data_IF_844557773790
#
_entry.id   IF_844557773790
#
_cell.length_a   1.000
_cell.length_b   1.000
_cell.length_c   1.000
_cell.angle_alpha   90.00
_cell.angle_beta   90.00
_cell.angle_gamma   90.00
#
_symmetry.space_group_name_H-M   'P 1'
#
loop_
_entity.id
_entity.type
_entity.pdbx_description
1 polymer ?
#
# COMPACT_ATOMS: atom_id res chain seq x y z
N UNK A 1 35.70 -14.21 -2.07
CA UNK A 1 35.00 -15.39 -2.36
C UNK A 1 33.93 -14.88 -3.44
N UNK A 2 33.75 -15.57 -4.61
CA UNK A 2 33.40 -15.82 -6.03
C UNK A 2 31.76 -15.09 -5.02
N UNK A 3 30.82 -13.94 -5.63
CA UNK A 3 29.77 -14.12 -5.33
C UNK A 3 28.52 -15.56 -5.22
N UNK A 4 28.88 -16.28 -5.86
CA UNK A 4 28.36 -17.50 -5.34
C UNK A 4 28.29 -18.04 -4.82
N UNK A 5 29.27 -18.14 -4.16
CA UNK A 5 29.95 -19.09 -2.73
C UNK A 5 29.30 -18.48 -1.58
N UNK A 6 29.52 -17.26 -1.49
CA UNK A 6 28.42 -16.58 -0.69
C UNK A 6 26.90 -16.72 -0.82
N UNK A 7 26.46 -16.84 -1.83
CA UNK A 7 25.11 -16.64 -2.58
C UNK A 7 24.36 -18.39 -1.68
N UNK A 8 25.65 -19.12 -1.94
CA UNK A 8 25.07 -20.58 -1.52
C UNK A 8 25.36 -20.80 0.48
N UNK A 9 26.38 -20.12 0.78
CA UNK A 9 26.41 -19.94 2.41
C UNK A 9 25.52 -19.42 2.94
N UNK A 10 24.70 -18.22 2.45
CA UNK A 10 23.60 -17.44 2.28
C UNK A 10 22.26 -18.63 2.96
N UNK A 11 22.08 -19.24 1.74
CA UNK A 11 20.80 -19.80 1.63
C UNK A 11 20.98 -21.01 2.77
N UNK A 12 21.85 -21.46 2.74
CA UNK A 12 22.39 -23.17 3.75
C UNK A 12 21.77 -22.06 5.35
N UNK A 13 22.55 -20.83 5.09
CA UNK A 13 22.43 -20.20 6.51
C UNK A 13 20.81 -19.88 6.66
N UNK A 14 19.41 -19.30 6.22
CA UNK A 14 18.43 -18.94 6.27
C UNK A 14 17.61 -20.46 6.04
N UNK A 15 18.38 -21.46 5.96
CA UNK A 15 17.51 -22.52 5.87
C UNK A 15 18.08 -23.44 7.29
N UNK A 16 19.15 -23.48 7.95
CA UNK A 16 19.94 -23.81 9.10
C UNK A 16 19.21 -22.79 10.47
N UNK A 17 19.12 -21.90 10.07
CA UNK A 17 18.61 -20.39 10.88
C UNK A 17 17.53 -20.00 10.80
N UNK A 18 16.18 -20.53 9.78
CA UNK A 18 14.85 -20.07 10.03
C UNK A 18 14.22 -19.00 11.40
N UNK A 19 14.34 -17.57 11.21
CA UNK A 19 14.04 -17.06 12.45
C UNK A 19 12.62 -17.34 12.62
N UNK A 20 12.11 -17.95 11.50
CA UNK A 20 10.33 -17.98 11.48
C UNK A 20 9.80 -19.16 11.78
N UNK A 21 10.70 -19.97 12.48
CA UNK A 21 10.24 -21.67 12.94
C UNK A 21 10.65 -21.24 14.51
N UNK A 22 8.99 -20.76 15.23
CA UNK A 22 9.63 -20.37 16.60
C UNK A 22 7.98 -21.06 17.32
N UNK A 23 7.46 -21.95 16.80
CA UNK A 23 6.69 -22.54 17.69
C UNK A 23 5.70 -23.65 17.36
N UNK A 24 6.87 -24.97 17.06
CA UNK A 24 5.38 -26.29 16.84
C UNK A 24 6.53 -26.83 17.64
N UNK A 25 5.82 -27.20 18.96
CA UNK A 25 5.79 -29.19 19.33
C UNK A 25 7.16 -28.92 20.18
N UNK A 26 6.99 -29.27 21.67
CA UNK A 26 6.63 -30.19 22.47
C UNK A 26 5.82 -30.20 23.54
N UNK A 27 4.38 -30.96 23.67
CA UNK A 27 4.05 -31.56 24.95
C UNK A 27 4.60 -32.63 25.61
N UNK A 28 4.79 -32.44 26.80
CA UNK A 28 5.06 -33.78 27.67
C UNK A 28 5.30 -33.21 29.01
N UNK A 29 4.28 -32.88 29.74
CA UNK A 29 3.82 -33.39 31.31
C UNK A 29 5.63 -33.86 32.22
N UNK A 30 5.63 -32.92 33.18
CA UNK A 30 6.15 -33.53 34.46
C UNK A 30 6.67 -32.49 35.63
N UNK A 31 5.48 -32.50 36.77
CA UNK A 31 5.55 -31.33 37.65
C UNK A 31 6.59 -31.25 38.49
N UNK A 32 6.93 -30.04 39.66
CA UNK A 32 7.69 -28.70 39.82
C UNK A 32 8.96 -28.98 40.98
N UNK A 33 10.00 -28.82 40.30
CA UNK A 33 10.60 -28.57 41.57
C UNK A 33 12.15 -27.04 41.71
N UNK A 34 11.46 -26.70 42.42
CA UNK A 34 12.03 -25.19 43.24
C UNK A 34 13.44 -25.05 42.99
N UNK A 35 13.75 -23.90 42.39
CA UNK A 35 15.35 -23.27 42.38
C UNK A 35 15.14 -21.92 41.57
N UNK A 36 15.80 -20.57 42.40
CA UNK A 36 15.89 -19.58 41.59
C UNK A 36 16.57 -19.47 40.60
N UNK A 37 16.39 -19.59 39.45
CA UNK A 37 17.67 -18.27 38.65
C UNK A 37 16.32 -17.64 37.48
N UNK A 38 16.14 -16.39 37.64
CA UNK A 38 15.13 -15.88 36.81
C UNK A 38 16.49 -15.12 35.80
N UNK A 39 17.05 -15.68 34.67
CA UNK A 39 17.70 -15.04 33.61
C UNK A 39 16.63 -15.36 32.82
N UNK A 40 16.03 -13.75 32.24
CA UNK A 40 15.22 -13.47 31.38
C UNK A 40 16.11 -14.04 30.01
N UNK A 41 15.79 -14.47 29.12
CA UNK A 41 16.16 -14.93 27.53
C UNK A 41 15.88 -13.63 27.00
N UNK A 42 17.06 -13.61 26.15
CA UNK A 42 17.85 -11.97 25.87
C UNK A 42 17.28 -11.86 24.55
N UNK A 43 16.61 -10.79 24.30
CA UNK A 43 16.42 -9.96 22.97
C UNK A 43 17.32 -10.00 21.98
N UNK A 44 17.63 -10.04 20.51
CA UNK A 44 17.80 -10.01 19.89
C UNK A 44 17.94 -8.44 19.64
N UNK A 45 19.35 -7.91 20.01
CA UNK A 45 20.18 -6.59 19.89
C UNK A 45 19.16 -6.13 18.84
N UNK A 46 19.38 -4.89 19.12
CA UNK A 46 19.07 -3.53 18.04
C UNK A 46 19.23 -3.86 16.75
N UNK A 47 21.14 -4.36 16.64
CA UNK A 47 22.03 -4.02 15.79
C UNK A 47 21.60 -5.59 14.95
N UNK A 48 21.11 -6.58 15.31
CA UNK A 48 20.97 -7.52 14.94
C UNK A 48 19.26 -7.50 14.14
N UNK A 49 18.78 -6.67 14.92
CA UNK A 49 17.10 -6.36 14.18
C UNK A 49 17.66 -5.93 12.46
N UNK A 50 18.32 -4.51 12.65
CA UNK A 50 19.17 -3.29 12.07
C UNK A 50 19.59 -4.47 10.71
N UNK A 51 20.85 -5.33 10.85
CA UNK A 51 21.41 -6.19 10.26
C UNK A 51 20.30 -6.95 9.11
N UNK A 52 19.36 -7.30 9.80
CA UNK A 52 17.75 -8.13 8.90
C UNK A 52 17.26 -7.07 8.21
N UNK A 53 16.99 -5.76 8.38
CA UNK A 53 16.84 -4.68 7.73
C UNK A 53 17.08 -4.50 6.68
N UNK A 54 18.34 -4.26 7.00
CA UNK A 54 19.62 -3.87 5.78
C UNK A 54 19.57 -5.28 4.59
N UNK A 55 19.73 -6.35 4.96
CA UNK A 55 19.40 -7.39 4.57
C UNK A 55 18.34 -7.35 3.34
N UNK A 56 17.13 -7.45 4.03
CA UNK A 56 15.43 -6.85 3.22
C UNK A 56 15.36 -6.09 2.73
N UNK A 57 16.15 -5.10 2.74
CA UNK A 57 16.11 -3.60 1.87
C UNK A 57 17.04 -3.83 0.62
N UNK A 58 18.25 -4.19 1.37
CA UNK A 58 18.87 -4.85 -0.02
C UNK A 58 18.76 -5.78 -1.43
N UNK A 59 17.39 -6.35 -0.59
CA UNK A 59 16.55 -7.63 -1.81
C UNK A 59 15.77 -6.75 -2.95
N UNK A 60 15.62 -5.40 -2.27
CA UNK A 60 14.26 -4.25 -3.04
C UNK A 60 15.19 -3.68 -3.98
N UNK A 61 15.46 -3.69 -4.92
CA UNK A 61 16.26 -2.72 -5.83
C UNK A 61 16.31 -0.94 -5.61
N UNK A 62 15.56 -0.78 -3.97
CA UNK A 62 15.94 0.78 -4.02
C UNK A 62 17.15 0.97 -3.86
N UNK A 63 17.99 1.79 -4.76
CA UNK A 63 19.02 1.91 -4.82
C UNK A 63 19.18 3.53 -4.01
N UNK A 64 18.41 3.82 -3.62
CA UNK A 64 18.38 4.77 -2.78
C UNK A 64 17.82 4.66 -1.13
N UNK A 65 18.03 3.68 -0.49
CA UNK A 65 17.93 3.63 1.07
C UNK A 65 19.39 3.82 1.44
N UNK A 66 19.61 5.19 1.54
CA UNK A 66 20.81 5.75 1.97
C UNK A 66 21.23 5.68 3.42
N UNK A 67 20.60 5.47 4.45
CA UNK A 67 20.57 5.09 5.94
C UNK A 67 20.82 4.18 5.79
N UNK A 68 22.59 4.24 6.35
CA UNK A 68 23.15 2.42 7.53
C UNK A 68 22.67 2.91 8.66
N UNK A 69 21.99 3.67 9.06
CA UNK A 69 21.72 3.36 10.75
C UNK A 69 20.24 4.46 11.00
N UNK A 70 19.44 4.40 11.75
CA UNK A 70 18.35 4.94 12.11
C UNK A 70 18.84 6.50 12.30
N UNK A 71 18.54 7.55 12.11
CA UNK A 71 18.90 9.19 12.46
C UNK A 71 17.79 9.71 13.24
N UNK A 72 18.15 10.71 13.95
CA UNK A 72 17.33 12.06 14.80
C UNK A 72 16.21 12.22 13.72
N UNK A 73 14.74 12.28 13.90
CA UNK A 73 13.91 13.11 13.21
C UNK A 73 13.81 14.32 12.78
N UNK A 74 14.37 15.34 13.69
CA UNK A 74 15.10 17.09 13.34
C UNK A 74 16.51 16.69 12.25
N UNK A 75 17.09 15.32 11.88
CA UNK A 75 17.96 15.44 10.94
C UNK A 75 17.45 15.38 9.90
N UNK A 76 16.40 14.40 9.44
CA UNK A 76 15.55 14.40 8.33
C UNK A 76 14.71 15.37 8.06
N UNK A 77 13.80 15.60 9.26
CA UNK A 77 12.71 16.62 9.04
C UNK A 77 12.79 18.04 10.41
N UNK A 78 13.83 18.96 9.51
CA UNK A 78 14.38 19.82 10.57
C UNK A 78 12.83 21.04 10.50
N UNK A 79 12.54 21.88 11.80
CA UNK A 79 11.82 22.57 11.95
C UNK A 79 11.37 23.25 10.56
N UNK A 80 11.99 24.03 9.83
CA UNK A 80 11.90 24.68 8.58
C UNK A 80 11.10 24.12 8.00
N UNK A 81 10.91 22.51 7.81
CA UNK A 81 10.15 22.16 7.35
C UNK A 81 9.00 21.38 7.75
N UNK A 82 9.09 21.17 8.82
CA UNK A 82 7.71 20.51 9.32
C UNK A 82 6.75 21.65 9.97
N UNK A 83 7.42 22.93 10.08
CA UNK A 83 6.55 24.21 10.16
C UNK A 83 5.35 24.39 8.65
N UNK A 84 5.64 23.89 7.65
CA UNK A 84 5.37 24.08 6.73
C UNK A 84 4.17 22.67 6.34
N UNK A 85 4.43 22.08 7.10
CA UNK A 85 3.25 20.52 7.10
C UNK A 85 1.75 20.83 7.52
N UNK A 86 0.72 20.11 7.19
CA UNK A 86 0.02 19.92 7.31
C UNK A 86 -0.36 18.76 7.34
N UNK A 87 -1.10 18.00 8.64
CA UNK A 87 -1.80 16.51 8.69
C UNK A 87 -2.66 16.70 7.53
N UNK A 88 -3.16 15.20 7.12
CA UNK A 88 -3.88 15.32 5.59
C UNK A 88 -4.96 13.84 5.47
N UNK A 89 -4.71 13.49 6.75
CA UNK A 89 -5.42 12.18 6.86
C UNK A 89 -4.74 10.93 8.04
N UNK A 90 -4.74 9.92 8.61
CA UNK A 90 -4.30 8.95 9.40
C UNK A 90 -4.77 7.57 9.03
N UNK A 91 -3.93 6.51 8.66
CA UNK A 91 -4.64 5.07 8.90
C UNK A 91 -4.70 4.67 10.39
N UNK A 92 -4.90 3.30 10.47
CA UNK A 92 -4.69 2.60 11.33
C UNK A 92 -3.77 2.53 12.25
N UNK A 93 -2.12 2.54 11.74
CA UNK A 93 -1.16 2.30 12.01
C UNK A 93 0.14 3.19 11.84
N UNK A 94 -0.92 4.64 11.65
CA UNK A 94 0.35 6.03 11.13
C UNK A 94 -0.46 7.09 10.99
N UNK A 95 0.36 7.89 10.91
CA UNK A 95 0.20 9.91 10.11
C UNK A 95 0.42 10.26 9.48
N UNK A 96 -0.32 10.56 8.52
CA UNK A 96 0.07 11.17 7.34
C UNK A 96 0.18 12.72 7.50
N UNK A 97 0.80 13.29 6.83
CA UNK A 97 1.18 14.64 6.94
C UNK A 97 1.58 15.07 4.96
N UNK A 98 1.44 16.54 4.76
CA UNK A 98 1.96 16.82 3.71
C UNK A 98 2.69 18.19 3.71
N UNK A 99 3.53 18.11 3.01
CA UNK A 99 4.87 19.02 3.25
C UNK A 99 5.60 19.28 1.76
N UNK A 100 5.97 21.03 1.47
CA UNK A 100 6.21 21.84 0.25
C UNK A 100 8.02 21.62 0.79
N UNK A 101 8.52 20.55 -0.68
CA UNK A 101 9.90 20.76 -0.61
C UNK A 101 10.21 22.29 -1.20
N UNK A 102 11.58 22.54 -0.38
CA UNK A 102 12.55 23.90 -0.78
C UNK A 102 12.49 24.05 -2.25
N UNK A 103 12.95 23.23 -2.67
CA UNK A 103 13.25 22.80 -4.20
C UNK A 103 11.82 23.22 -5.27
N UNK A 104 10.65 23.48 -4.80
CA UNK A 104 9.19 22.72 -4.94
C UNK A 104 8.66 21.63 -4.95
N UNK A 105 7.34 21.15 -5.69
CA UNK A 105 6.90 20.36 -5.52
C UNK A 105 6.35 19.87 -3.99
N UNK A 106 4.99 18.82 -3.58
CA UNK A 106 4.42 18.77 -2.64
C UNK A 106 4.82 17.02 -2.85
N UNK A 107 5.13 16.71 -1.22
CA UNK A 107 5.79 15.66 -0.82
C UNK A 107 4.32 15.21 0.33
N UNK A 108 3.62 13.87 -0.17
CA UNK A 108 3.13 13.38 1.38
C UNK A 108 4.49 12.06 2.37
N UNK A 109 4.19 12.55 3.75
CA UNK A 109 4.71 11.78 4.75
C UNK A 109 4.24 10.76 5.22
N UNK A 110 3.96 9.49 5.63
CA UNK A 110 3.43 8.68 6.24
C UNK A 110 4.46 8.30 7.23
N UNK A 111 4.21 8.22 8.34
CA UNK A 111 4.94 8.04 9.96
C UNK A 111 4.13 6.86 10.32
N UNK A 112 4.68 5.75 10.55
CA UNK A 112 4.67 4.88 10.84
C UNK A 112 5.12 4.27 12.04
N UNK A 113 5.25 3.99 13.52
CA UNK A 113 5.86 3.69 14.52
C UNK A 113 5.92 1.88 14.64
N UNK A 114 7.30 1.30 14.95
CA UNK A 114 7.75 0.16 14.53
C UNK A 114 8.56 -0.15 15.70
N UNK A 115 8.44 -1.84 16.25
CA UNK A 115 9.30 -1.99 16.50
C UNK A 115 9.50 -1.83 18.35
N UNK A 116 8.75 -1.58 18.40
CA UNK A 116 8.37 -1.09 20.09
C UNK A 116 6.65 -2.08 20.34
N UNK A 117 7.23 -1.94 21.72
CA UNK A 117 6.14 -2.93 22.69
C UNK A 117 4.67 -2.41 23.11
N UNK A 118 4.46 -1.25 22.78
CA UNK A 118 3.24 -0.26 23.42
C UNK A 118 2.50 -0.26 22.36
N UNK A 119 1.01 -0.41 22.84
CA UNK A 119 0.19 -0.36 21.85
C UNK A 119 -0.16 0.54 21.57
N UNK A 120 -0.33 1.37 20.07
CA UNK A 120 -0.94 2.47 19.59
C UNK A 120 -2.53 2.29 18.58
N UNK A 121 -3.59 3.06 19.29
CA UNK A 121 -4.49 3.38 18.88
C UNK A 121 -5.42 1.95 18.93
N UNK A 122 -5.25 1.26 20.10
CA UNK A 122 -5.73 -0.44 20.72
C UNK A 122 -5.21 -1.26 20.16
N UNK A 123 -4.21 -0.95 19.32
CA UNK A 123 -3.50 -2.10 18.47
C UNK A 123 -1.99 -2.80 19.06
N UNK A 124 -1.62 -3.53 18.88
CA UNK A 124 0.29 -3.73 19.14
C UNK A 124 0.49 -3.30 17.88
N UNK A 125 1.72 -2.38 17.94
CA UNK A 125 2.70 -1.92 16.83
C UNK A 125 2.72 -2.86 15.76
N UNK A 126 3.03 -2.67 14.50
CA UNK A 126 2.93 -3.19 13.15
C UNK A 126 4.22 -4.01 13.61
N UNK A 127 4.13 -5.39 13.21
CA UNK A 127 5.50 -6.27 12.97
C UNK A 127 6.33 -5.84 12.24
N UNK A 128 7.20 -5.27 12.22
CA UNK A 128 8.23 -5.02 11.38
C UNK A 128 8.74 -5.85 9.38
N UNK A 129 7.94 -6.91 9.62
CA UNK A 129 7.44 -7.80 8.26
C UNK A 129 6.21 -7.38 7.70
N UNK A 130 5.18 -6.25 8.67
CA UNK A 130 4.15 -5.87 7.74
C UNK A 130 4.10 -4.87 7.38
N UNK A 131 5.41 -3.85 7.56
CA UNK A 131 5.58 -2.38 7.34
C UNK A 131 6.50 -2.47 5.82
N UNK A 132 7.36 -3.46 6.32
CA UNK A 132 8.54 -3.91 5.18
C UNK A 132 7.30 -4.35 4.00
N UNK A 133 6.62 -5.38 3.98
CA UNK A 133 5.75 -5.77 2.91
C UNK A 133 5.12 -4.69 2.31
N UNK A 134 4.39 -3.37 3.07
CA UNK A 134 4.04 -2.20 2.57
C UNK A 134 5.40 -1.52 1.79
N UNK A 135 6.27 -0.89 2.21
CA UNK A 135 7.26 -0.18 1.70
C UNK A 135 7.85 -1.39 0.46
N UNK A 136 7.86 -2.51 0.37
CA UNK A 136 8.50 -3.20 -0.73
C UNK A 136 7.16 -2.98 -1.99
N UNK A 137 6.09 -3.61 -1.64
CA UNK A 137 5.37 -3.19 -2.54
C UNK A 137 4.89 -1.56 -3.07
N UNK A 138 5.01 -0.46 -1.99
CA UNK A 138 5.02 0.34 -2.87
C UNK A 138 5.80 1.19 -4.26
N UNK A 139 7.09 0.34 -3.23
CA UNK A 139 8.37 0.68 -4.12
C UNK A 139 8.46 -0.19 -5.50
N UNK A 140 7.97 -1.48 -5.48
CA UNK A 140 7.96 -2.10 -7.22
C UNK A 140 6.83 -1.59 -7.62
N UNK A 141 5.86 -0.91 -7.38
CA UNK A 141 4.28 -0.50 -7.62
C UNK A 141 5.27 0.87 -8.60
N UNK A 142 6.04 1.95 -7.75
CA UNK A 142 5.95 3.16 -7.85
C UNK A 142 7.47 2.82 -9.18
N UNK A 143 8.10 1.86 -9.38
CA UNK A 143 9.16 1.55 -10.41
C UNK A 143 8.26 1.28 -11.60
N UNK A 144 7.43 0.49 -11.86
CA UNK A 144 6.51 0.42 -12.82
C UNK A 144 6.28 1.70 -14.13
N UNK A 145 6.27 2.63 -13.55
CA UNK A 145 6.08 3.86 -14.04
C UNK A 145 7.66 4.32 -15.16
N UNK A 146 8.58 3.44 -14.37
CA UNK A 146 10.01 4.20 -15.05
C UNK A 146 10.09 2.45 -15.74
N UNK A 147 9.84 1.18 -15.71
CA UNK A 147 10.08 0.24 -16.54
C UNK A 147 10.33 0.85 -17.93
N UNK A 148 11.52 -0.28 -18.10
CA UNK A 148 11.57 -0.48 -19.61
C UNK A 148 11.37 -1.52 -20.34
N UNK A 149 11.18 -2.67 -19.49
CA UNK A 149 10.04 -4.09 -19.97
C UNK A 149 9.26 -3.72 -20.82
N UNK A 150 8.34 -4.86 -20.91
CA UNK A 150 6.92 -5.14 -21.37
C UNK A 150 5.58 -4.30 -21.03
N UNK A 151 5.72 -3.84 -19.82
CA UNK A 151 5.05 -3.36 -19.34
C UNK A 151 5.24 -2.20 -18.45
N UNK A 152 4.40 -0.83 -18.42
CA UNK A 152 4.67 0.07 -17.92
C UNK A 152 2.84 0.62 -17.62
N UNK A 153 2.90 1.21 -16.42
CA UNK A 153 2.27 2.28 -15.99
C UNK A 153 2.43 3.15 -15.46
N UNK A 154 1.92 4.35 -15.00
CA UNK A 154 2.05 5.47 -13.82
C UNK A 154 0.58 5.71 -12.96
N UNK A 155 -0.30 4.35 -12.73
CA UNK A 155 -1.15 4.19 -12.02
C UNK A 155 -0.98 4.17 -10.60
N UNK A 156 0.59 3.84 -9.71
CA UNK A 156 0.79 3.31 -8.61
C UNK A 156 1.46 4.92 -8.11
N UNK A 157 1.25 5.35 -6.75
CA UNK A 157 1.92 6.19 -6.57
C UNK A 157 3.15 6.21 -6.96
N UNK A 158 3.89 7.21 -6.80
CA UNK A 158 6.11 7.02 -6.67
C UNK A 158 6.25 7.59 -5.26
N UNK A 159 7.31 6.54 -5.03
CA UNK A 159 7.85 6.36 -3.52
C UNK A 159 8.95 7.77 -4.19
N UNK A 160 8.99 8.63 -3.44
CA UNK A 160 10.36 9.62 -4.03
C UNK A 160 11.14 9.41 -2.60
N UNK A 161 11.13 9.06 -1.36
CA UNK A 161 12.31 8.80 -0.35
C UNK A 161 11.30 7.58 0.46
N UNK A 162 12.63 7.00 1.38
CA UNK A 162 12.64 6.23 2.64
C UNK A 162 13.25 6.69 3.79
N UNK A 163 12.76 6.76 5.09
CA UNK A 163 13.90 6.86 5.99
C UNK A 163 13.37 5.93 6.84
N UNK A 164 14.56 5.39 7.94
CA UNK A 164 14.20 4.89 9.58
C UNK A 164 14.64 6.20 10.21
N UNK A 165 13.74 6.62 10.75
CA UNK A 165 14.19 7.50 11.89
C UNK A 165 14.13 7.16 13.40
N UNK A 166 14.27 7.85 14.50
CA UNK A 166 14.38 7.29 15.60
C UNK A 166 14.01 8.53 16.62
N UNK A 167 13.82 8.53 17.41
CA UNK A 167 13.72 9.73 18.55
C UNK A 167 11.60 9.87 18.73
N UNK A 168 11.79 10.92 19.58
CA UNK A 168 10.16 11.54 20.08
C UNK A 168 9.30 11.96 18.70
N UNK A 169 8.19 11.56 19.29
CA UNK A 169 7.56 12.71 18.59
C UNK A 169 7.87 13.90 17.96
N UNK A 170 7.82 14.64 16.77
CA UNK A 170 8.22 15.93 16.61
C UNK A 170 7.02 17.20 17.08
N UNK A 171 7.51 17.96 18.02
CA UNK A 171 6.15 18.61 18.62
C UNK A 171 5.78 19.74 17.49
N UNK A 172 6.22 19.86 16.61
CA UNK A 172 5.33 20.36 15.43
C UNK A 172 4.51 19.48 14.73
N UNK A 173 4.83 18.42 14.73
CA UNK A 173 3.94 17.32 14.38
C UNK A 173 2.67 17.05 15.03
N UNK A 174 2.72 17.11 16.71
CA UNK A 174 2.17 17.02 17.26
C UNK A 174 0.97 17.90 17.26
N UNK A 175 1.63 19.30 17.21
CA UNK A 175 0.40 20.75 17.09
C UNK A 175 -0.36 20.55 15.79
N UNK A 176 0.52 19.35 14.70
CA UNK A 176 -0.55 19.34 13.69
C UNK A 176 -1.65 18.31 13.93
N UNK A 177 -0.89 16.99 14.58
CA UNK A 177 -2.22 16.08 15.10
C UNK A 177 -3.55 16.65 15.88
N UNK A 178 -2.98 17.76 17.03
CA UNK A 178 -4.36 18.24 17.63
C UNK A 178 -5.33 18.77 16.86
N UNK A 179 -4.51 19.88 15.98
CA UNK A 179 -5.20 20.74 15.00
C UNK A 179 -6.35 19.95 14.11
N UNK A 180 -5.74 18.88 13.55
CA UNK A 180 -6.66 17.47 13.16
C UNK A 180 -7.68 17.28 13.49
N UNK A 181 -7.37 16.91 15.01
CA UNK A 181 -8.20 16.19 15.56
C UNK A 181 -9.82 17.22 16.19
N UNK A 182 -9.43 18.38 16.20
CA UNK A 182 -10.07 19.63 16.49
C UNK A 182 -10.82 19.73 15.52
N UNK A 183 -10.40 20.15 14.29
CA UNK A 183 -11.29 20.08 12.87
C UNK A 183 -11.66 19.13 12.50
N UNK A 184 -11.22 17.89 12.38
CA UNK A 184 -11.91 16.78 11.77
C UNK A 184 -12.29 15.55 12.76
N UNK A 185 -11.89 15.32 13.85
CA UNK A 185 -11.66 14.19 14.89
C UNK A 185 -10.59 13.31 14.14
N UNK A 186 -10.31 12.55 15.01
CA UNK A 186 -9.16 11.54 15.23
C UNK A 186 -9.65 10.28 15.94
N UNK A 187 -9.65 9.03 15.09
CA UNK A 187 -9.70 7.94 15.55
C UNK A 187 -8.54 7.35 15.99
N UNK A 188 -7.34 7.80 16.31
CA UNK A 188 -6.14 7.89 16.67
C UNK A 188 -5.97 7.86 18.14
N UNK A 189 -5.03 7.57 18.63
CA UNK A 189 -4.49 7.94 20.21
C UNK A 189 -3.46 8.96 19.73
N UNK A 190 -2.87 9.81 20.49
CA UNK A 190 -1.86 11.08 20.67
C UNK A 190 -0.40 10.23 20.02
N UNK A 191 0.51 10.37 19.07
CA UNK A 191 1.53 10.32 19.25
C UNK A 191 2.50 10.09 20.28
N UNK A 192 1.92 11.68 21.04
CA UNK A 192 2.97 11.68 22.37
C UNK A 192 3.59 10.53 22.98
N UNK A 193 3.07 9.55 22.87
CA UNK A 193 3.45 8.21 23.99
C UNK A 193 4.64 7.94 23.99
N UNK A 194 5.12 8.20 22.64
CA UNK A 194 6.52 7.47 22.13
C UNK A 194 7.61 8.07 22.45
N UNK A 195 8.26 7.74 23.26
CA UNK A 195 10.10 8.10 23.63
C UNK A 195 11.26 8.18 22.28
N UNK A 196 12.09 8.74 23.09
CA UNK A 196 13.25 8.71 22.90
C UNK A 196 14.01 7.58 21.98
N UNK A 197 13.78 6.46 22.24
CA UNK A 197 14.08 4.59 21.85
C UNK A 197 13.61 4.49 20.29
N UNK A 198 11.76 5.39 20.52
CA UNK A 198 11.04 4.77 19.49
C UNK A 198 11.24 4.66 17.72
N UNK A 199 11.68 3.95 16.97
CA UNK A 199 11.73 3.45 15.65
C UNK A 199 10.29 4.36 14.71
N UNK A 200 10.61 4.63 13.90
CA UNK A 200 9.30 5.17 13.17
C UNK A 200 10.64 4.89 11.47
N UNK A 201 9.53 3.90 10.40
CA UNK A 201 9.50 4.17 9.11
C UNK A 201 8.67 5.25 8.27
N UNK A 202 9.37 5.97 7.89
CA UNK A 202 8.66 7.05 6.87
C UNK A 202 8.55 7.12 5.99
N UNK A 203 7.30 6.53 4.99
CA UNK A 203 7.47 6.60 3.91
C UNK A 203 6.71 7.91 2.88
N UNK A 204 7.53 8.37 1.94
CA UNK A 204 7.63 9.59 1.03
C UNK A 204 7.10 9.82 -0.32
N UNK A 205 5.76 10.06 -0.47
CA UNK A 205 5.27 9.91 -1.74
C UNK A 205 5.09 11.10 -2.44
N UNK A 206 5.12 11.14 -3.98
CA UNK A 206 4.21 12.71 -4.39
C UNK A 206 3.12 12.53 -4.25
N UNK A 207 2.88 14.48 -3.88
CA UNK A 207 0.97 14.63 -3.75
C UNK A 207 0.62 14.02 -4.95
N UNK A 208 -0.65 13.43 -4.62
CA UNK A 208 -1.50 12.78 -6.41
C UNK A 208 -3.02 12.96 -6.07
N UNK A 209 -3.30 14.03 -5.78
CA UNK A 209 -4.50 14.56 -5.57
C UNK A 209 -5.45 14.18 -4.79
N UNK A 210 -6.89 14.23 -4.69
CA UNK A 210 -7.82 14.19 -3.88
C UNK A 210 -8.61 12.56 -3.61
N UNK A 211 -8.76 12.25 -2.74
CA UNK A 211 -9.64 10.72 -2.85
C UNK A 211 -10.48 10.71 -3.87
N UNK A 212 -11.18 9.55 -4.54
CA UNK A 212 -12.33 9.37 -5.49
C UNK A 212 -13.65 10.05 -4.90
N UNK A 213 -13.96 9.82 -3.06
CA UNK A 213 -14.87 10.10 -2.55
C UNK A 213 -15.31 11.94 -2.43
N UNK A 214 -14.24 12.43 -2.58
CA UNK A 214 -13.97 14.18 -2.60
C UNK A 214 -14.08 14.78 -4.09
N UNK A 215 -13.89 14.12 -4.82
CA UNK A 215 -13.56 14.50 -6.07
C UNK A 215 -14.79 15.08 -7.23
N UNK A 216 -14.78 16.28 -7.28
CA UNK A 216 -15.75 16.82 -7.93
C UNK A 216 -16.16 16.14 -9.55
N UNK A 217 -16.78 15.28 -9.72
CA UNK A 217 -17.05 14.70 -10.91
C UNK A 217 -17.77 15.84 -12.35
N UNK A 218 -17.58 15.81 -12.95
CA UNK A 218 -18.30 16.83 -13.70
C UNK A 218 -19.62 15.83 -14.16
N UNK A 219 -18.83 14.32 -15.23
CA UNK A 219 -19.56 13.51 -15.96
C UNK A 219 -19.02 11.79 -15.66
N UNK A 220 -20.16 11.02 -16.27
CA UNK A 220 -19.52 9.54 -16.18
C UNK A 220 -18.48 9.49 -16.92
N UNK A 221 -18.11 10.14 -17.94
CA UNK A 221 -17.02 9.86 -18.69
C UNK A 221 -15.47 9.47 -17.86
N UNK A 222 -15.61 10.64 -17.02
CA UNK A 222 -14.07 10.91 -15.96
C UNK A 222 -14.47 9.57 -15.21
N UNK A 223 -15.54 8.66 -14.71
CA UNK A 223 -15.59 8.01 -14.20
C UNK A 223 -15.19 6.74 -14.85
N UNK A 224 -15.77 6.55 -15.93
CA UNK A 224 -15.58 5.74 -17.23
C UNK A 224 -14.20 5.65 -17.24
N UNK A 225 -13.24 6.62 -18.02
CA UNK A 225 -11.59 6.66 -18.00
C UNK A 225 -11.21 6.66 -16.67
N UNK A 226 -11.74 6.81 -15.38
CA UNK A 226 -10.90 6.21 -14.03
C UNK A 226 -10.95 4.83 -13.74
N UNK A 227 -12.19 4.20 -13.98
CA UNK A 227 -12.31 2.93 -13.99
C UNK A 227 -10.93 1.88 -15.07
N UNK A 228 -10.89 2.53 -15.92
CA UNK A 228 -10.33 1.52 -17.21
C UNK A 228 -8.46 1.61 -16.98
N UNK A 229 -8.16 3.43 -16.15
CA UNK A 229 -7.08 3.54 -15.99
C UNK A 229 -6.69 3.10 -14.68
N UNK A 230 -7.78 2.48 -13.86
CA UNK A 230 -7.45 1.45 -12.86
C UNK A 230 -7.02 0.00 -13.04
N UNK A 231 -8.27 -0.41 -13.99
CA UNK A 231 -8.31 -2.04 -14.39
C UNK A 231 -6.80 -2.08 -15.15
N UNK A 232 -6.61 -1.32 -15.96
CA UNK A 232 -5.16 -1.43 -16.83
C UNK A 232 -3.77 -1.39 -15.43
N UNK A 233 -4.07 -0.72 -14.73
CA UNK A 233 -2.68 -0.53 -13.69
C UNK A 233 -2.64 -1.66 -13.33
N UNK A 234 -4.00 -2.09 -12.49
CA UNK A 234 -3.93 -3.56 -11.82
C UNK A 234 -3.24 -4.60 -12.68
N UNK A 235 -3.97 -4.69 -14.41
CA UNK A 235 -3.48 -6.04 -15.19
C UNK A 235 -2.09 -6.05 -15.22
N UNK A 236 -1.15 -4.69 -15.69
CA UNK A 236 -0.09 -4.59 -15.77
C UNK A 236 0.45 -5.16 -14.30
N UNK A 237 0.41 -4.83 -13.21
CA UNK A 237 0.83 -5.27 -12.34
C UNK A 237 0.44 -6.83 -12.02
N UNK A 238 -0.39 -7.44 -12.25
CA UNK A 238 -0.57 -8.88 -12.12
C UNK A 238 0.52 -9.30 -13.18
N UNK A 239 0.42 -8.83 -14.57
CA UNK A 239 1.25 -9.58 -15.36
C UNK A 239 2.86 -9.22 -14.61
N UNK A 240 3.41 -8.08 -14.04
CA UNK A 240 4.66 -8.27 -14.29
C UNK A 240 4.96 -8.69 -12.44
N UNK A 241 3.87 -8.60 -11.30
CA UNK A 241 4.36 -8.57 -10.13
C UNK A 241 3.80 -9.88 -9.75
N UNK A 242 2.58 -10.61 -10.18
CA UNK A 242 1.35 -11.18 -9.41
C UNK A 242 0.29 -10.51 -8.25
N UNK A 243 0.30 -9.41 -8.74
CA UNK A 243 0.12 -8.10 -7.77
C UNK A 243 -1.54 -8.14 -7.26
N UNK A 244 -1.78 -8.25 -6.09
CA UNK A 244 -3.37 -8.11 -5.28
C UNK A 244 -3.40 -7.00 -4.94
N UNK A 245 -4.46 -6.26 -4.69
CA UNK A 245 -4.53 -4.62 -3.68
C UNK A 245 -4.89 -4.58 -3.10
N UNK A 246 -5.72 -5.98 -2.73
CA UNK A 246 -6.77 -6.18 -1.42
C UNK A 246 -7.38 -5.29 -0.85
N UNK A 247 -7.39 -4.01 -0.81
CA UNK A 247 -7.82 -3.00 -0.15
C UNK A 247 -8.33 -1.73 -1.21
N UNK A 248 -8.65 -2.10 -2.20
CA UNK A 248 -8.77 -1.09 -3.14
C UNK A 248 -10.13 0.04 -2.85
N UNK A 249 -10.55 0.77 -1.95
CA UNK A 249 -12.08 1.18 -1.70
C UNK A 249 -11.55 2.62 -2.17
N UNK A 250 -12.72 3.73 -1.87
CA UNK A 250 -12.55 5.25 -2.77
C UNK A 250 -11.21 6.16 -2.11
N UNK A 251 -11.30 5.25 -0.60
CA UNK A 251 -10.01 6.35 -0.20
C UNK A 251 -8.57 5.88 -0.77
N UNK A 252 -8.63 5.10 -0.94
CA UNK A 252 -6.92 4.01 -2.11
C UNK A 252 -7.18 5.11 -3.11
N UNK A 253 -7.95 5.52 -3.84
CA UNK A 253 -7.72 5.75 -5.23
C UNK A 253 -7.60 7.65 -5.48
N UNK A 254 -6.49 7.91 -5.61
CA UNK A 254 -6.18 9.19 -6.21
C UNK A 254 -6.76 10.38 -7.34
N UNK A 255 -7.38 11.15 -7.07
CA UNK A 255 -7.38 11.93 -8.64
C UNK A 255 -6.89 13.30 -8.88
N UNK A 256 -6.20 13.64 -9.89
CA UNK A 256 -5.37 15.03 -10.34
C UNK A 256 -5.96 15.22 -11.38
N UNK A 257 -6.44 16.54 -11.50
CA UNK A 257 -7.41 17.40 -12.56
C UNK A 257 -6.05 17.64 -13.79
N UNK A 258 -6.07 17.02 -14.85
CA UNK A 258 -5.29 17.31 -16.35
C UNK A 258 -6.09 17.87 -17.29
N UNK A 259 -5.64 17.91 -18.16
CA UNK A 259 -6.27 18.78 -19.72
C UNK A 259 -7.10 17.37 -20.26
N UNK A 260 -8.02 17.91 -20.28
CA UNK A 260 -9.75 16.89 -20.74
C UNK A 260 -9.13 16.12 -22.44
N UNK A 261 -8.17 16.88 -22.56
CA UNK A 261 -7.67 16.42 -24.13
C UNK A 261 -6.32 14.88 -24.28
N UNK A 262 -6.01 15.09 -22.39
CA UNK A 262 -5.07 14.64 -22.27
C UNK A 262 -5.03 12.97 -22.47
N UNK A 263 -4.02 12.24 -22.78
CA UNK A 263 -3.90 10.66 -23.20
C UNK A 263 -3.27 10.31 -22.12
N UNK A 264 -3.68 9.38 -21.40
CA UNK A 264 -3.20 8.60 -20.59
C UNK A 264 -2.26 7.52 -20.66
N UNK A 265 -0.76 6.83 -21.13
CA UNK A 265 -0.15 5.94 -21.92
C UNK A 265 0.35 4.74 -21.26
N UNK A 266 0.08 3.77 -21.64
CA UNK A 266 0.38 2.65 -20.87
C UNK A 266 1.33 1.77 -22.02
N UNK A 267 2.04 0.98 -21.07
CA UNK A 267 2.45 0.04 -21.90
C UNK A 267 2.16 -1.36 -21.32
N UNK A 268 1.70 -2.50 -22.08
CA UNK A 268 1.15 -3.49 -21.54
C UNK A 268 1.60 -4.80 -22.60
N UNK A 269 2.18 -5.72 -22.24
CA UNK A 269 3.00 -6.48 -22.95
C UNK A 269 3.56 -6.45 -24.05
N UNK A 270 4.50 -5.23 -24.52
CA UNK A 270 4.83 -4.71 -25.53
C UNK A 270 4.37 -3.43 -26.49
N UNK A 271 2.99 -3.66 -25.87
CA UNK A 271 2.03 -2.57 -26.24
C UNK A 271 1.82 -1.47 -26.13
N UNK A 272 1.69 -0.33 -26.60
CA UNK A 272 1.33 0.79 -26.18
C UNK A 272 0.13 1.20 -26.30
N UNK A 273 -0.84 1.43 -25.11
CA UNK A 273 -2.52 1.71 -24.98
C UNK A 273 -2.30 3.35 -25.01
N UNK A 274 -3.40 3.91 -25.30
CA UNK A 274 -3.96 5.56 -24.82
C UNK A 274 -5.42 5.47 -24.40
N UNK A 275 -4.87 5.93 -23.22
CA UNK A 275 -6.62 5.85 -22.78
C UNK A 275 -7.17 7.60 -22.72
N UNK A 276 -8.20 7.96 -22.86
CA UNK A 276 -8.55 9.56 -23.00
C UNK A 276 -8.65 9.92 -21.96
N UNK A 277 -8.36 10.98 -20.70
CA UNK A 277 -8.48 10.63 -19.68
C UNK A 277 -9.92 11.52 -19.15
N UNK A 278 -10.23 12.09 -19.96
CA UNK A 278 -11.49 13.08 -19.79
C UNK A 278 -11.27 14.12 -19.16
N UNK A 279 -9.98 14.61 -18.39
CA UNK A 279 -9.67 15.70 -17.66
C UNK A 279 -9.50 14.95 -16.24
N UNK A 280 -9.14 13.42 -15.85
CA UNK A 280 -8.91 12.94 -14.56
C UNK A 280 -7.59 11.76 -14.70
N UNK A 281 -6.60 12.15 -13.98
CA UNK A 281 -5.67 10.44 -13.88
C UNK A 281 -5.61 10.07 -12.43
N UNK A 282 -5.39 9.06 -12.18
CA UNK A 282 -5.69 8.05 -11.34
C UNK A 282 -4.53 7.71 -11.00
N UNK A 283 -4.24 7.48 -9.68
CA UNK A 283 -3.15 6.98 -8.83
C UNK A 283 -3.53 6.62 -7.31
N UNK A 284 -3.22 5.06 -7.20
CA UNK A 284 -3.54 3.87 -6.54
C UNK A 284 -2.79 4.20 -5.11
N UNK A 285 -3.36 4.16 -4.06
CA UNK A 285 -2.27 4.25 -2.69
C UNK A 285 -2.55 3.18 -1.92
N UNK A 286 -1.50 3.08 -0.88
CA UNK A 286 -2.15 2.21 0.18
C UNK A 286 -1.46 0.97 -0.04
N UNK A 287 -0.95 0.19 0.58
CA UNK A 287 -0.53 -1.20 0.05
C UNK A 287 -0.13 -2.20 1.13
N UNK A 288 -1.19 -1.60 2.07
CA UNK A 288 -0.80 -2.34 3.81
C UNK A 288 -1.16 -3.48 3.73
N UNK A 289 -2.51 -4.19 3.16
CA UNK A 289 -2.79 -5.33 2.40
C UNK A 289 -2.41 -6.13 1.24
N UNK A 290 -1.50 -5.62 0.58
CA UNK A 290 -1.08 -5.88 -0.84
C UNK A 290 -0.33 -6.87 -1.03
N UNK A 291 -0.30 -7.59 -1.90
CA UNK A 291 0.70 -9.17 -2.37
C UNK A 291 1.02 -8.84 -3.70
N UNK A 292 2.50 -9.37 -3.69
CA UNK A 292 3.21 -9.59 -5.17
C UNK A 292 4.22 -11.09 -4.59
N UNK A 293 4.79 -11.19 -5.94
CA UNK A 293 5.88 -12.14 -6.22
C UNK A 293 6.93 -11.51 -6.76
N UNK A 294 8.16 -11.20 -5.93
CA UNK A 294 9.01 -10.47 -5.84
C UNK A 294 10.28 -11.76 -6.27
N UNK A 295 11.03 -11.94 -7.63
CA UNK A 295 12.10 -13.22 -7.20
C UNK A 295 11.66 -14.44 -7.03
N UNK A 296 10.59 -15.10 -7.16
CA UNK A 296 9.81 -16.21 -6.72
C UNK A 296 9.45 -15.91 -5.26
N UNK A 297 9.32 -14.71 -4.39
CA UNK A 297 9.24 -14.64 -2.58
C UNK A 297 8.09 -14.06 -2.86
N UNK A 298 6.89 -14.47 -1.98
CA UNK A 298 5.95 -14.16 -1.59
C UNK A 298 6.24 -12.88 -0.63
N UNK A 299 5.41 -11.43 -0.83
CA UNK A 299 5.68 -10.21 -0.06
C UNK A 299 3.95 -9.94 -0.30
N UNK A 300 3.49 -10.65 1.13
CA UNK A 300 2.28 -10.44 1.39
C UNK A 300 2.42 -9.65 3.01
N UNK A 301 0.93 -9.22 3.64
CA UNK A 301 0.26 -9.37 4.87
C UNK A 301 -0.27 -10.38 4.84
N UNK A 302 -0.19 -11.36 5.99
CA UNK A 302 -0.82 -12.47 6.59
C UNK A 302 -2.22 -11.84 7.17
N UNK A 303 -3.51 -12.14 6.71
CA UNK A 303 -4.54 -11.31 7.31
C UNK A 303 -5.70 -12.83 7.81
N UNK A 304 -4.94 -14.20 7.60
CA UNK A 304 -5.88 -15.18 8.28
C UNK A 304 -6.09 -15.06 9.51
N UNK A 305 -5.69 -14.41 11.16
CA UNK A 305 -6.13 -13.81 11.87
C UNK A 305 -6.24 -12.76 12.34
N UNK A 306 -7.20 -11.65 11.35
CA UNK A 306 -7.29 -10.45 11.39
C UNK A 306 -8.83 -10.60 11.51
N UNK A 307 -9.58 -10.61 12.61
CA UNK A 307 -10.66 -10.49 12.99
C UNK A 307 -11.75 -9.26 12.78
N UNK A 308 -11.03 -8.02 12.99
CA UNK A 308 -11.06 -6.71 12.78
C UNK A 308 -11.75 -6.09 11.19
N UNK A 309 -11.29 -6.97 10.25
CA UNK A 309 -11.12 -6.87 8.55
C UNK A 309 -12.19 -7.29 7.99
N UNK A 310 -12.79 -8.30 8.80
CA UNK A 310 -14.10 -9.56 8.15
C UNK A 310 -15.32 -8.97 8.87
N UNK A 311 -15.25 -8.62 10.51
CA UNK A 311 -16.30 -7.94 11.28
C UNK A 311 -17.26 -6.95 10.55
N UNK A 312 -16.53 -6.12 9.55
CA UNK A 312 -17.32 -4.82 9.36
C UNK A 312 -18.59 -5.23 8.54
N UNK A 313 -19.50 -3.99 8.50
CA UNK A 313 -20.93 -4.33 7.53
C UNK A 313 -21.77 -3.20 7.42
N UNK A 314 -22.27 -2.99 6.56
CA UNK A 314 -23.17 -1.46 6.06
C UNK A 314 -22.46 -0.93 4.77
N UNK A 315 -21.28 -1.61 3.99
CA UNK A 315 -21.15 -1.22 2.67
C UNK A 315 -20.54 -2.32 1.96
N UNK A 316 -20.49 -2.32 0.97
CA UNK A 316 -19.78 -3.70 -0.09
C UNK A 316 -18.68 -3.64 0.06
N UNK A 317 -17.55 -3.16 0.56
CA UNK A 317 -16.18 -3.31 1.10
C UNK A 317 -15.77 -4.18 1.64
N UNK A 318 -16.66 -4.03 2.83
CA UNK A 318 -17.35 -5.26 4.04
C UNK A 318 -17.26 -6.87 3.25
N UNK A 319 -18.40 -6.68 2.44
CA UNK A 319 -18.14 -7.67 1.72
C UNK A 319 -17.18 -8.32 0.83
N UNK A 320 -16.94 -7.29 0.14
CA UNK A 320 -15.33 -7.87 -0.32
C UNK A 320 -14.17 -8.50 0.16
N UNK A 321 -14.10 -8.12 1.67
CA UNK A 321 -12.86 -8.92 2.46
C UNK A 321 -13.32 -10.34 2.37
N UNK A 322 -14.72 -10.42 3.21
CA UNK A 322 -15.72 -11.76 3.25
C UNK A 322 -15.06 -13.02 1.64
N UNK A 323 -15.52 -11.93 0.82
CA UNK A 323 -15.30 -12.91 -0.80
C UNK A 323 -14.25 -13.02 -0.76
N UNK A 324 -13.16 -12.40 -0.62
CA UNK A 324 -11.77 -12.85 -1.10
C UNK A 324 -11.03 -13.75 0.30
N UNK A 325 -10.78 -13.81 1.24
CA UNK A 325 -11.45 -14.98 2.28
C UNK A 325 -11.75 -15.74 1.86
N UNK A 326 -13.29 -15.68 1.22
CA UNK A 326 -13.67 -17.65 0.80
C UNK A 326 -13.25 -18.00 -0.64
N UNK A 327 -12.62 -16.64 -0.94
CA UNK A 327 -11.93 -17.28 -2.46
C UNK A 327 -10.34 -17.57 -2.71
N UNK A 328 -9.66 -17.23 -1.68
CA UNK A 328 -8.14 -17.92 -1.42
C UNK A 328 -8.42 -19.00 -0.68
N UNK A 329 -9.53 -19.43 0.83
CA UNK A 329 -9.50 -20.28 1.47
C UNK A 329 -8.83 -19.60 2.58
N UNK A 330 -8.67 -18.27 2.72
CA UNK A 330 -7.63 -17.82 4.02
C UNK A 330 -6.70 -18.14 4.18
N UNK A 331 -5.86 -18.51 2.48
CA UNK A 331 -3.88 -18.59 2.28
C UNK A 331 -3.86 -17.33 1.73
N UNK A 332 -3.23 -16.24 2.40
CA UNK A 332 -3.21 -14.94 1.91
C UNK A 332 -1.61 -14.83 1.20
N UNK A 333 -0.73 -16.10 1.31
CA UNK A 333 0.08 -15.96 0.78
C UNK A 333 0.27 -16.43 -0.71
N UNK A 334 -0.84 -17.03 -1.43
CA UNK A 334 -1.10 -17.46 -2.60
C UNK A 334 -1.62 -16.59 -3.69
N UNK A 335 -1.28 -16.15 -4.98
CA UNK A 335 -1.80 -15.49 -6.06
C UNK A 335 -3.21 -15.87 -6.71
N UNK A 336 -4.26 -15.18 -5.83
CA UNK A 336 -5.73 -14.77 -6.08
C UNK A 336 -5.88 -13.65 -6.72
N UNK A 337 -5.98 -13.83 -8.32
CA UNK A 337 -6.11 -12.54 -8.83
C UNK A 337 -7.71 -11.84 -9.28
N UNK A 338 -8.49 -12.79 -9.04
CA UNK A 338 -10.09 -12.47 -8.72
C UNK A 338 -10.09 -11.57 -8.01
N UNK A 339 -9.02 -11.52 -6.20
CA UNK A 339 -9.49 -10.47 -5.34
C UNK A 339 -9.22 -8.74 -6.23
N UNK A 340 -8.73 -8.58 -7.11
CA UNK A 340 -8.69 -7.17 -8.23
C UNK A 340 -9.88 -7.55 -9.01
N UNK A 341 -10.52 -8.27 -9.31
CA UNK A 341 -11.97 -8.61 -9.87
C UNK A 341 -13.03 -7.70 -9.02
N UNK A 342 -12.96 -8.41 -7.70
CA UNK A 342 -13.60 -7.97 -6.65
C UNK A 342 -13.63 -6.75 -6.01
N UNK A 343 -12.68 -5.91 -6.39
CA UNK A 343 -12.47 -4.59 -6.24
C UNK A 343 -12.80 -3.78 -7.24
N UNK A 344 -12.46 -4.10 -8.23
CA UNK A 344 -12.82 -3.89 -9.48
C UNK A 344 -14.63 -3.74 -10.09
N UNK A 345 -15.24 -4.59 -8.91
CA UNK A 345 -16.63 -4.63 -9.17
C UNK A 345 -17.27 -3.91 -8.27
N UNK A 346 -16.66 -3.12 -6.99
CA UNK A 346 -16.69 -2.46 -6.03
C UNK A 346 -16.74 -0.50 -6.59
N UNK A 347 -15.77 -1.12 -7.28
CA UNK A 347 -15.76 0.50 -7.82
C UNK A 347 -16.76 1.01 -8.88
N UNK A 348 -16.95 -0.04 -9.54
CA UNK A 348 -17.84 0.15 -10.86
C UNK A 348 -19.30 0.26 -10.09
N UNK A 349 -20.09 -0.50 -9.28
CA UNK A 349 -21.25 0.01 -8.01
C UNK A 349 -20.92 1.14 -7.58
N UNK A 350 -19.91 1.61 -7.04
CA UNK A 350 -19.33 2.98 -6.47
C UNK A 350 -20.02 4.35 -7.55
N UNK A 351 -19.12 3.80 -8.90
CA UNK A 351 -19.58 4.90 -9.81
C UNK A 351 -20.87 5.34 -10.56
N UNK A 352 -21.52 3.76 -10.05
CA UNK A 352 -22.98 3.59 -10.26
C UNK A 352 -24.22 4.53 -9.57
N UNK A 353 -23.86 4.03 -8.23
CA UNK A 353 -25.02 4.08 -6.92
C UNK A 353 -24.09 5.67 -6.09
N UNK A 354 -22.85 5.55 -6.42
CA UNK A 354 -22.68 6.43 -4.88
C UNK A 354 -21.76 7.82 -5.16
N UNK A 355 -21.22 7.56 -6.43
CA UNK A 355 -20.59 8.95 -6.95
C UNK A 355 -21.30 10.00 -7.45
N UNK A 356 -21.46 11.92 -7.24
CA UNK A 356 -22.25 12.68 -7.34
C UNK A 356 -21.56 13.58 -9.21
N UNK A 357 -22.88 13.67 -9.75
CA UNK A 357 -22.16 14.36 -11.40
C UNK A 357 -22.75 15.26 -11.16
N UNK A 358 -22.18 16.29 -11.66
CA UNK A 358 -22.56 17.77 -11.61
C UNK A 358 -23.15 18.34 -13.26
N UNK A 359 -23.27 17.48 -14.14
CA UNK A 359 -23.69 17.61 -15.49
C UNK A 359 -24.34 15.92 -16.33
N UNK A 360 -25.03 15.73 -15.49
CA UNK A 360 -26.13 14.20 -15.62
C UNK A 360 -27.07 14.23 -17.03
N UNK A 361 -27.18 15.66 -16.92
CA UNK A 361 -28.16 16.01 -18.64
C UNK A 361 -27.11 15.69 -19.86
N UNK A 362 -26.31 16.01 -19.82
CA UNK A 362 -25.11 15.88 -21.12
C UNK A 362 -25.69 14.22 -21.83
N UNK A 363 -25.25 14.22 -22.88
CA UNK A 363 -24.74 13.27 -23.81
C UNK A 363 -24.26 12.38 -23.25
N UNK A 364 -23.06 13.10 -23.32
CA UNK A 364 -21.72 12.41 -22.59
C UNK A 364 -21.78 11.71 -21.54
N UNK A 365 -22.73 11.98 -20.10
CA UNK A 365 -22.84 11.11 -19.01
C UNK A 365 -23.96 10.25 -19.56
N UNK A 366 -24.77 10.16 -20.23
CA UNK A 366 -26.20 8.72 -20.76
C UNK A 366 -24.90 8.19 -21.11
N UNK A 367 -24.19 8.33 -22.09
CA UNK A 367 -23.46 7.50 -23.33
C UNK A 367 -22.92 6.10 -21.97
N UNK A 368 -22.11 7.15 -21.04
CA UNK A 368 -20.59 6.44 -20.44
C UNK A 368 -21.49 6.02 -19.18
N UNK A 369 -22.25 6.21 -18.43
CA UNK A 369 -22.87 5.47 -17.37
C UNK A 369 -23.51 4.55 -17.74
N UNK A 370 -24.17 4.10 -19.39
CA UNK A 370 -24.20 2.99 -20.07
C UNK A 370 -23.89 2.08 -19.65
N UNK A 371 -22.47 2.72 -20.41
CA UNK A 371 -20.73 1.60 -20.19
C UNK A 371 -20.74 1.16 -19.20
N UNK A 372 -20.92 2.27 -17.74
CA UNK A 372 -20.36 1.48 -16.19
C UNK A 372 -21.23 0.69 -16.15
N UNK A 373 -22.71 0.89 -16.63
CA UNK A 373 -23.70 -0.30 -15.98
C UNK A 373 -23.68 -1.19 -16.58
N UNK A 374 -23.12 -1.24 -17.60
CA UNK A 374 -22.63 -2.26 -18.66
C UNK A 374 -21.39 -3.24 -17.97
N UNK A 375 -20.26 -2.96 -17.85
CA UNK A 375 -19.25 -2.97 -17.10
C UNK A 375 -19.49 -3.75 -15.84
N UNK A 376 -20.82 -3.12 -15.17
CA UNK A 376 -21.15 -3.34 -14.12
C UNK A 376 -21.79 -5.22 -14.07
N UNK A 377 -22.19 -5.26 -15.10
CA UNK A 377 -23.06 -6.61 -14.96
C UNK A 377 -22.14 -7.81 -15.65
N UNK A 378 -21.04 -6.79 -16.03
CA UNK A 378 -19.83 -8.20 -16.87
C UNK A 378 -18.57 -8.29 -15.83
N UNK A 379 -18.35 -7.59 -15.42
CA UNK A 379 -16.91 -7.39 -14.38
C UNK A 379 -16.70 -8.55 -13.61
N UNK A 380 -17.78 -9.35 -12.45
CA UNK A 380 -17.63 -10.69 -11.93
C UNK A 380 -17.13 -11.66 -12.78
N UNK A 381 -17.55 -11.96 -14.06
CA UNK A 381 -17.40 -12.94 -14.93
C UNK A 381 -16.07 -13.14 -15.70
N UNK A 382 -15.05 -12.02 -15.38
CA UNK A 382 -13.82 -12.22 -15.11
C UNK A 382 -12.70 -13.25 -13.73
N UNK A 383 -12.09 -13.59 -14.79
CA UNK A 383 -10.45 -13.74 -13.76
C UNK A 383 -9.79 -13.48 -13.34
N UNK A 384 -9.48 -12.23 -13.54
CA UNK A 384 -8.84 -11.20 -13.47
C UNK A 384 -8.96 -9.89 -14.14
N UNK A 385 -8.02 -8.68 -13.81
CA UNK A 385 -7.99 -8.05 -14.01
C UNK A 385 -7.48 -7.70 -15.64
N UNK A 386 -6.16 -8.03 -15.63
CA UNK A 386 -5.87 -8.71 -16.89
C UNK A 386 -6.65 -9.46 -17.87
N UNK A 387 -7.23 -10.72 -17.31
CA UNK A 387 -7.97 -11.08 -18.44
C UNK A 387 -9.17 -10.06 -18.68
N UNK A 388 -10.08 -9.15 -17.95
CA UNK A 388 -10.66 -8.29 -18.41
C UNK A 388 -10.22 -7.53 -19.08
N UNK A 389 -8.60 -6.93 -19.21
CA UNK A 389 -8.10 -5.75 -19.88
C UNK A 389 -7.77 -6.57 -21.19
N UNK A 390 -7.80 -7.62 -21.52
CA UNK A 390 -7.06 -8.71 -22.13
C UNK A 390 -9.04 -8.92 -23.16
N UNK A 391 -9.71 -8.74 -22.47
CA UNK A 391 -11.04 -9.17 -23.46
C UNK A 391 -11.59 -8.24 -24.01
N UNK A 392 -11.40 -6.82 -23.14
CA UNK A 392 -11.93 -5.47 -23.98
C UNK A 392 -11.40 -5.18 -25.22
N UNK A 393 -10.12 -5.81 -25.66
CA UNK A 393 -9.18 -5.47 -26.82
C UNK A 393 -9.20 -6.49 -28.01
N UNK A 394 -10.07 -7.72 -27.48
CA UNK A 394 -10.88 -8.76 -28.26
C UNK A 394 -9.33 -9.30 -29.15
N UNK A 395 -8.73 -10.31 -27.98
CA UNK A 395 -7.68 -11.06 -28.42
C UNK A 395 -6.23 -10.23 -29.58
N UNK A 396 -6.39 -8.94 -29.66
CA UNK A 396 -5.33 -8.40 -30.56
C UNK A 396 -4.24 -7.90 -29.64
N UNK A 397 -4.15 -8.18 -28.88
CA UNK A 397 -3.12 -8.47 -28.17
C UNK A 397 -2.39 -9.42 -27.48
N UNK A 398 -2.37 -10.77 -28.12
CA UNK A 398 -1.84 -11.87 -27.99
C UNK A 398 -1.42 -12.01 -29.45
#
# INVERSE_FOLDING_TARGET
>A
MPLNELRKSSENYLLAHDPFLGDVKKSTSVEPHSGQDSQGIGGVSLTARYLIYKHLLSLVNVQDFPQIEPTNFEKCYPKSLTQHCHKIGEGLYGEVFLYRRPIGGTTVMKVIPIGGTQTVNGENQKKWKEVLSEIIIATELSNLKYSRTDNQTSGFVEVTNIQCVQGKYPEALLNLWDLYKETKGSINESPEIFEDDQLYLVLETNYAGCPVASFPFIHAAQAFSMFLQIAFALAIAEDELQFEHRDLHLGNILLTQVSTNEKITYRFRGKEIKICSYGVKVTMIDFTMSRITLDNVNIFVDLSNDCGVFNGSGDYQYEIYKLMQQKNGNEWSHFEPYSNVLWLSYILDKTVTTLRYEDTNCKLHRKYMNKLKELNLEMLGHDSARDFVCNLFGNKIF
#
